data_IF_162425238208
#
_entry.id   IF_162425238208
#
_cell.length_a   1.000
_cell.length_b   1.000
_cell.length_c   1.000
_cell.angle_alpha   90.00
_cell.angle_beta   90.00
_cell.angle_gamma   90.00
#
_symmetry.space_group_name_H-M   'P 1'
#
loop_
_entity.id
_entity.type
_entity.pdbx_description
1 polymer ?
#
# COMPACT_ATOMS: atom_id res chain seq x y z
N UNK A 1 50.18 -24.62 -19.02
CA UNK A 1 49.32 -24.18 -19.42
C UNK A 1 47.81 -24.66 -19.48
N UNK A 2 47.34 -25.33 -18.44
CA UNK A 2 46.17 -25.81 -18.20
C UNK A 2 44.87 -24.97 -17.31
N UNK A 3 45.41 -24.32 -16.48
CA UNK A 3 44.64 -23.62 -15.58
C UNK A 3 43.57 -22.31 -16.05
N UNK A 4 44.10 -21.53 -17.41
CA UNK A 4 43.46 -20.28 -17.67
C UNK A 4 42.58 -20.61 -18.70
N UNK A 5 42.54 -21.78 -19.09
CA UNK A 5 41.54 -22.03 -19.81
C UNK A 5 40.06 -22.56 -18.80
N UNK A 6 39.96 -23.11 -18.23
CA UNK A 6 38.81 -23.18 -17.23
C UNK A 6 38.16 -22.38 -16.76
N UNK A 7 39.04 -21.15 -16.15
CA UNK A 7 38.31 -20.27 -16.07
C UNK A 7 37.33 -19.28 -17.14
N UNK A 8 37.70 -19.52 -18.45
CA UNK A 8 37.19 -18.81 -19.49
C UNK A 8 36.06 -19.62 -19.78
N UNK A 9 36.17 -21.03 -19.63
CA UNK A 9 34.86 -21.39 -20.29
C UNK A 9 33.61 -21.02 -18.82
N UNK A 10 34.11 -21.36 -17.45
CA UNK A 10 33.24 -20.58 -16.70
C UNK A 10 32.67 -19.76 -16.30
N UNK A 11 32.93 -18.55 -16.40
CA UNK A 11 33.33 -17.14 -17.16
C UNK A 11 31.61 -17.09 -18.12
N UNK A 12 31.96 -17.75 -18.91
CA UNK A 12 31.15 -17.95 -20.48
C UNK A 12 29.40 -18.61 -19.97
N UNK A 13 30.18 -19.95 -19.04
CA UNK A 13 28.55 -20.22 -18.89
C UNK A 13 27.81 -19.31 -17.73
N UNK A 14 28.39 -18.60 -17.18
CA UNK A 14 27.61 -17.61 -16.02
C UNK A 14 27.06 -16.93 -17.03
N UNK A 15 27.84 -15.68 -18.26
CA UNK A 15 26.95 -15.13 -18.99
C UNK A 15 26.24 -15.43 -19.95
N UNK A 16 26.14 -16.99 -20.30
CA UNK A 16 25.54 -17.46 -20.69
C UNK A 16 23.99 -17.60 -20.23
N UNK A 17 24.03 -17.86 -18.89
CA UNK A 17 22.88 -18.05 -18.00
C UNK A 17 21.90 -16.79 -17.59
N UNK A 18 22.87 -15.95 -17.36
CA UNK A 18 22.80 -14.51 -17.11
C UNK A 18 21.81 -13.82 -18.69
N UNK A 19 22.16 -13.99 -19.65
CA UNK A 19 21.13 -14.13 -21.06
C UNK A 19 19.96 -14.57 -21.21
N UNK A 20 20.27 -15.72 -20.58
CA UNK A 20 18.69 -16.82 -20.80
C UNK A 20 18.04 -16.89 -19.56
N UNK A 21 18.47 -16.29 -18.31
CA UNK A 21 17.38 -15.30 -17.28
C UNK A 21 17.06 -13.75 -18.05
N UNK A 22 16.71 -14.06 -19.32
CA UNK A 22 15.91 -13.05 -19.83
C UNK A 22 14.91 -12.41 -18.32
N UNK A 23 14.82 -11.05 -18.31
CA UNK A 23 14.24 -10.72 -16.94
C UNK A 23 12.70 -11.26 -16.84
N UNK A 24 12.41 -11.60 -15.62
CA UNK A 24 11.14 -12.34 -15.39
C UNK A 24 10.72 -11.15 -14.73
N UNK A 25 10.40 -9.95 -15.64
CA UNK A 25 9.15 -8.82 -15.57
C UNK A 25 8.44 -9.74 -14.62
N UNK A 26 8.32 -9.62 -13.28
CA UNK A 26 7.28 -9.66 -12.81
C UNK A 26 6.04 -9.26 -13.33
N UNK A 27 5.06 -10.66 -13.78
CA UNK A 27 4.06 -9.76 -14.25
C UNK A 27 3.39 -9.51 -13.27
N UNK A 28 2.29 -8.05 -13.24
CA UNK A 28 1.86 -7.74 -11.88
C UNK A 28 0.84 -8.34 -12.15
N UNK A 29 0.62 -8.74 -10.44
CA UNK A 29 -0.27 -9.89 -10.33
C UNK A 29 -1.84 -8.72 -9.36
N UNK A 30 -1.17 -7.12 -9.73
CA UNK A 30 -2.27 -6.68 -9.66
C UNK A 30 -3.02 -6.14 -11.00
N UNK A 31 -4.02 -5.66 -11.49
CA UNK A 31 -3.79 -5.07 -12.41
C UNK A 31 -4.16 -3.83 -11.98
N UNK A 32 -2.60 -2.72 -12.43
CA UNK A 32 -3.17 -1.26 -12.68
C UNK A 32 -3.85 -0.95 -13.72
N UNK A 33 -5.18 -0.72 -13.25
CA UNK A 33 -6.37 -0.05 -14.08
C UNK A 33 -4.99 1.01 -14.85
N UNK A 34 -5.09 0.91 -16.29
CA UNK A 34 -4.49 2.40 -16.77
C UNK A 34 -5.14 3.39 -16.78
N UNK A 35 -4.27 4.33 -15.62
CA UNK A 35 -4.81 5.72 -15.62
C UNK A 35 -4.73 6.11 -16.69
N UNK A 36 -5.77 6.27 -17.31
CA UNK A 36 -5.97 7.04 -18.65
C UNK A 36 -5.50 8.61 -18.37
N UNK A 37 -5.78 8.95 -17.11
CA UNK A 37 -5.77 10.52 -17.01
C UNK A 37 -4.20 11.23 -17.00
N UNK A 38 -3.69 11.72 -16.94
CA UNK A 38 -2.37 12.70 -16.58
C UNK A 38 -2.50 12.69 -14.89
N UNK A 39 -1.76 12.77 -13.95
CA UNK A 39 -1.62 14.18 -13.05
C UNK A 39 -2.10 15.39 -12.99
N UNK A 40 -1.80 15.94 -14.26
CA UNK A 40 -2.16 17.61 -14.23
C UNK A 40 -3.59 17.79 -14.94
N UNK A 41 -3.80 16.46 -15.86
CA UNK A 41 -5.46 16.46 -15.98
C UNK A 41 -6.71 16.84 -14.38
N UNK A 42 -6.07 15.54 -13.86
CA UNK A 42 -6.54 15.18 -12.34
C UNK A 42 -6.31 16.47 -11.32
N UNK A 43 -5.04 17.07 -11.14
CA UNK A 43 -4.91 18.27 -10.53
C UNK A 43 -5.80 19.19 -11.04
N UNK A 44 -6.16 19.54 -12.03
CA UNK A 44 -7.07 20.29 -12.57
C UNK A 44 -8.33 20.26 -12.54
N UNK A 45 -8.93 19.10 -12.29
CA UNK A 45 -10.19 18.45 -12.08
C UNK A 45 -10.32 19.02 -10.45
N UNK A 46 -10.07 18.06 -9.24
CA UNK A 46 -9.86 18.87 -8.21
C UNK A 46 -9.69 20.50 -7.59
N UNK A 47 -9.13 20.80 -8.60
CA UNK A 47 -9.06 22.64 -8.39
C UNK A 47 -9.83 22.84 -8.82
N UNK A 48 -11.09 22.54 -10.05
CA UNK A 48 -11.79 22.74 -10.62
C UNK A 48 -13.87 22.61 -9.61
N UNK A 49 -13.52 21.76 -9.30
CA UNK A 49 -14.79 20.86 -8.30
C UNK A 49 -13.59 20.23 -6.92
N UNK A 50 -13.32 20.97 -5.83
CA UNK A 50 -12.84 20.73 -4.69
C UNK A 50 -13.74 19.68 -4.18
N UNK A 51 -15.23 19.55 -4.24
CA UNK A 51 -16.20 18.87 -4.04
C UNK A 51 -16.28 17.35 -3.83
N UNK A 52 -15.39 17.14 -5.38
CA UNK A 52 -16.14 16.18 -6.05
C UNK A 52 -14.56 14.74 -5.47
N UNK A 53 -15.27 14.19 -4.96
CA UNK A 53 -14.94 13.21 -3.96
C UNK A 53 -13.92 11.80 -4.77
N UNK A 54 -14.52 11.93 -6.19
CA UNK A 54 -13.89 10.77 -6.84
C UNK A 54 -12.71 11.21 -7.98
N UNK A 55 -12.74 12.53 -8.31
CA UNK A 55 -11.70 13.33 -8.65
C UNK A 55 -10.78 13.51 -7.53
N UNK A 56 -10.80 13.44 -6.39
CA UNK A 56 -9.74 13.67 -5.52
C UNK A 56 -8.99 12.26 -4.79
N UNK A 57 -9.65 11.34 -5.15
CA UNK A 57 -9.61 10.00 -5.02
C UNK A 57 -8.71 9.56 -6.06
N UNK A 58 -8.81 9.62 -7.53
CA UNK A 58 -8.15 9.32 -8.38
C UNK A 58 -6.55 10.20 -8.72
N UNK A 59 -6.64 11.25 -8.29
CA UNK A 59 -5.54 11.93 -8.00
C UNK A 59 -4.48 11.54 -6.95
N UNK A 60 -5.10 10.97 -5.82
CA UNK A 60 -4.08 10.26 -4.28
C UNK A 60 -3.97 8.76 -4.81
N UNK A 61 -4.18 8.63 -6.00
CA UNK A 61 -4.04 7.02 -5.89
C UNK A 61 -2.93 7.37 -6.88
N UNK A 62 -3.11 7.87 -7.95
CA UNK A 62 -2.04 8.58 -8.81
C UNK A 62 -0.63 9.05 -8.42
N UNK A 63 -0.83 9.76 -6.87
CA UNK A 63 0.44 10.03 -6.09
C UNK A 63 1.14 9.19 -5.51
N UNK A 64 0.10 8.06 -4.32
CA UNK A 64 0.43 6.90 -3.81
C UNK A 64 1.22 6.36 -5.24
N UNK A 65 0.65 5.57 -5.96
CA UNK A 65 1.07 4.75 -7.39
C UNK A 65 2.69 5.55 -8.14
N UNK A 66 3.15 6.80 -8.30
CA UNK A 66 4.47 7.30 -8.47
C UNK A 66 4.79 7.72 -7.38
N UNK A 67 4.99 6.84 -6.36
CA UNK A 67 5.57 6.81 -5.29
C UNK A 67 5.99 8.33 -4.52
N UNK A 68 5.13 9.27 -4.80
CA UNK A 68 4.48 11.04 -3.81
C UNK A 68 3.74 11.04 -3.02
N UNK A 69 3.82 10.25 -1.89
CA UNK A 69 2.79 9.89 -0.80
C UNK A 69 2.76 11.35 -0.11
N UNK A 70 3.76 12.41 -0.13
CA UNK A 70 4.32 14.07 0.64
C UNK A 70 2.89 14.57 0.02
N UNK A 71 2.85 14.40 -2.04
CA UNK A 71 1.87 14.97 -2.74
C UNK A 71 0.07 14.83 -2.17
N UNK A 72 0.33 13.18 -2.12
CA UNK A 72 -1.29 12.87 -1.84
C UNK A 72 -1.76 13.61 -0.48
N UNK A 73 -0.73 13.36 0.47
CA UNK A 73 -1.35 14.05 1.73
C UNK A 73 -1.42 15.74 1.54
N UNK A 74 -0.81 16.25 0.95
CA UNK A 74 -0.98 17.83 0.70
C UNK A 74 -2.47 18.40 -0.28
N UNK A 75 -2.75 17.34 -1.29
CA UNK A 75 -4.04 17.16 -2.03
C UNK A 75 -5.19 16.63 -0.81
N UNK A 76 -5.51 15.91 -0.12
CA UNK A 76 -5.99 15.55 0.84
C UNK A 76 -6.18 16.21 2.18
N UNK A 77 -5.47 17.02 2.18
CA UNK A 77 -5.47 18.40 3.74
C UNK A 77 -6.05 19.58 3.16
N UNK A 78 -5.51 19.77 1.80
CA UNK A 78 -6.75 20.90 1.35
C UNK A 78 -8.34 20.31 0.78
N UNK A 79 -8.26 19.05 1.23
CA UNK A 79 -9.62 18.72 0.25
C UNK A 79 -11.12 19.30 1.57
N UNK A 80 -12.21 20.05 0.81
CA UNK A 80 -13.14 20.54 2.04
C UNK A 80 -13.86 19.08 2.25
N UNK A 81 -13.77 19.58 4.50
CA UNK A 81 -14.55 18.33 5.18
C UNK A 81 -15.40 16.92 4.91
N UNK A 82 -16.59 17.78 4.05
CA UNK A 82 -17.08 16.82 3.50
C UNK A 82 -16.58 15.57 2.74
N UNK A 83 -15.68 15.75 1.95
CA UNK A 83 -14.62 14.99 1.22
C UNK A 83 -13.63 14.06 1.97
N UNK A 84 -13.18 15.00 3.08
CA UNK A 84 -11.91 14.16 4.21
C UNK A 84 -13.07 13.18 4.67
N UNK A 85 -13.89 13.14 5.27
CA UNK A 85 -15.13 12.33 5.94
C UNK A 85 -15.02 11.33 4.92
N UNK A 86 -15.29 10.98 3.81
CA UNK A 86 -15.72 10.22 3.25
C UNK A 86 -14.61 9.15 3.29
N UNK A 87 -15.39 7.58 3.77
CA UNK A 87 -14.09 6.39 3.98
C UNK A 87 -13.34 5.88 3.09
N UNK A 88 -13.65 6.18 1.60
CA UNK A 88 -12.35 5.80 1.07
C UNK A 88 -10.95 6.83 1.25
N UNK A 89 -11.54 8.08 1.14
CA UNK A 89 -10.20 9.25 0.97
C UNK A 89 -9.86 8.68 2.51
N UNK A 90 -10.12 8.63 3.84
CA UNK A 90 -9.67 8.04 4.88
C UNK A 90 -8.85 7.28 5.17
N UNK A 91 -9.55 6.10 3.81
CA UNK A 91 -7.96 4.71 3.77
C UNK A 91 -7.00 5.16 3.30
N UNK A 92 -7.41 5.82 1.93
CA UNK A 92 -5.95 6.55 0.93
C UNK A 92 -4.93 7.14 1.81
N UNK A 93 -5.72 8.16 2.63
CA UNK A 93 -4.82 9.06 3.91
C UNK A 93 -3.94 8.18 4.69
N UNK A 94 -4.51 7.03 5.14
CA UNK A 94 -3.74 5.92 6.01
C UNK A 94 -2.76 5.62 4.79
N UNK A 95 -2.96 4.85 3.39
CA UNK A 95 -1.69 4.62 2.82
C UNK A 95 -1.05 5.87 2.91
N UNK A 96 -1.34 7.26 2.54
CA UNK A 96 0.01 7.67 2.20
C UNK A 96 0.64 8.04 3.20
N UNK A 97 0.14 8.56 5.09
CA UNK A 97 0.20 8.41 6.14
C UNK A 97 1.85 7.27 6.34
N UNK A 98 0.69 5.84 5.95
CA UNK A 98 1.91 4.85 6.30
C UNK A 98 3.45 4.68 5.11
N UNK A 99 3.50 5.20 4.10
CA UNK A 99 4.14 5.61 2.78
C UNK A 99 5.46 6.27 3.10
N UNK A 100 4.66 7.35 4.19
CA UNK A 100 5.48 8.67 4.88
C UNK A 100 6.09 8.15 6.08
N UNK A 101 5.89 7.02 6.59
CA UNK A 101 6.34 6.54 8.24
C UNK A 101 5.81 7.16 8.81
N UNK A 102 4.49 7.33 9.04
CA UNK A 102 3.98 8.17 10.12
C UNK A 102 2.50 6.99 10.30
N UNK A 103 2.67 5.81 10.56
CA UNK A 103 2.63 4.83 11.40
C UNK A 103 1.03 5.52 12.37
N UNK A 104 1.33 6.22 13.55
CA UNK A 104 0.28 6.32 14.64
C UNK A 104 -0.93 7.40 13.93
N UNK A 105 -0.45 7.60 12.83
CA UNK A 105 -1.35 8.70 12.19
C UNK A 105 -2.45 8.26 10.84
N UNK A 106 -1.75 7.18 10.04
CA UNK A 106 -2.38 6.25 9.51
C UNK A 106 -3.02 5.63 10.36
N UNK A 107 -3.17 4.79 11.27
CA UNK A 107 -3.62 3.97 12.00
C UNK A 107 -5.12 4.42 12.35
N UNK A 108 -5.18 5.87 13.20
CA UNK A 108 -5.95 6.96 13.13
C UNK A 108 -6.95 6.80 12.49
N UNK A 109 -6.24 7.08 10.58
CA UNK A 109 -7.63 7.64 9.23
C UNK A 109 -7.73 5.79 9.09
N UNK A 110 -7.14 4.98 8.98
CA UNK A 110 -8.12 3.68 8.86
C UNK A 110 -9.22 3.06 9.63
N UNK A 111 -9.15 4.03 11.49
CA UNK A 111 -10.07 3.65 12.15
C UNK A 111 -11.19 4.46 11.79
N UNK A 112 -10.95 5.70 11.04
CA UNK A 112 -11.89 6.49 10.81
C UNK A 112 -12.45 5.97 9.24
N UNK A 113 -11.75 5.43 8.74
CA UNK A 113 -12.43 4.53 7.45
C UNK A 113 -13.09 3.62 7.88
N UNK A 114 -12.98 2.81 8.60
CA UNK A 114 -13.84 1.46 9.27
C UNK A 114 -15.05 2.25 10.08
N UNK A 115 -14.95 3.51 10.65
CA UNK A 115 -16.40 4.03 11.61
C UNK A 115 -17.15 4.40 10.79
N UNK A 116 -16.75 5.07 9.54
CA UNK A 116 -17.23 5.39 8.57
C UNK A 116 -17.87 4.68 7.75
N UNK A 117 -17.45 3.45 7.47
CA UNK A 117 -17.90 2.31 6.63
C UNK A 117 -19.06 1.51 7.73
N UNK A 118 -19.09 1.91 8.88
CA UNK A 118 -20.64 1.26 9.87
C UNK A 118 -21.76 2.34 9.73
N UNK A 119 -21.25 3.78 9.63
CA UNK A 119 -22.02 4.52 9.08
C UNK A 119 -23.13 4.68 7.39
N UNK A 120 -22.41 4.21 6.55
CA UNK A 120 -22.78 4.19 5.35
C UNK A 120 -22.24 3.05 4.38
N UNK A 121 -23.13 2.33 3.26
CA UNK A 121 -22.66 1.37 2.81
C UNK A 121 -21.35 1.62 2.07
N UNK A 122 -20.11 1.03 2.23
CA UNK A 122 -18.87 0.78 1.29
C UNK A 122 -18.84 0.07 0.67
N UNK A 123 -17.96 -0.07 -0.61
CA UNK A 123 -17.70 -0.94 -1.07
C UNK A 123 -16.51 -2.32 -0.64
N UNK A 124 -17.19 -3.76 -0.54
CA UNK A 124 -16.46 -4.71 0.65
C UNK A 124 -15.13 -4.73 0.99
N UNK A 125 -14.32 -4.47 -0.81
CA UNK A 125 -13.00 -4.04 -0.38
C UNK A 125 -12.50 -3.25 0.14
N UNK A 126 -13.49 -1.73 0.22
CA UNK A 126 -12.50 -0.38 1.26
C UNK A 126 -12.67 -0.80 2.48
N UNK A 127 -13.81 -1.88 3.21
CA UNK A 127 -13.98 -2.37 4.51
C UNK A 127 -13.14 -3.03 4.86
N UNK A 128 -12.57 -4.01 3.91
CA UNK A 128 -11.76 -5.05 4.41
C UNK A 128 -10.68 -4.51 4.22
N UNK A 129 -10.20 -3.84 3.48
CA UNK A 129 -8.77 -3.52 3.21
C UNK A 129 -8.19 -2.24 4.17
N UNK A 130 -9.13 -1.42 4.98
CA UNK A 130 -8.87 -0.76 5.95
C UNK A 130 -8.84 -1.65 7.03
N UNK A 131 -9.68 -2.56 7.48
CA UNK A 131 -9.36 -3.62 8.23
C UNK A 131 -7.99 -4.04 8.77
N UNK A 132 -7.63 -4.42 7.50
CA UNK A 132 -6.68 -5.13 7.25
C UNK A 132 -5.31 -4.42 7.63
N UNK A 133 -5.40 -3.20 7.35
CA UNK A 133 -4.57 -2.06 7.69
C UNK A 133 -4.14 -1.66 9.28
N UNK A 134 -5.28 -1.08 9.70
CA UNK A 134 -5.69 -1.53 10.93
C UNK A 134 -4.83 -2.06 12.23
N UNK A 135 -5.25 -2.94 11.20
CA UNK A 135 -4.80 -4.57 12.21
C UNK A 135 -3.03 -4.60 12.33
N UNK A 136 -2.71 -4.03 10.96
CA UNK A 136 -1.05 -4.14 11.31
C UNK A 136 -0.32 -3.39 11.31
N UNK A 137 -1.08 -2.03 11.26
CA UNK A 137 -0.48 -0.67 11.98
C UNK A 137 -1.10 -0.43 13.29
N UNK A 138 -1.48 -1.35 13.57
CA UNK A 138 -1.48 -1.58 15.37
C UNK A 138 -0.51 -2.23 15.87
N UNK A 139 -0.15 -3.01 15.36
CA UNK A 139 0.92 -3.75 15.75
C UNK A 139 2.40 -2.96 15.22
N UNK A 140 2.47 -2.78 14.39
CA UNK A 140 3.47 -1.62 14.35
C UNK A 140 3.70 -0.18 15.42
N UNK A 141 2.39 0.31 15.69
CA UNK A 141 2.41 1.07 16.66
C UNK A 141 2.67 0.62 18.13
N UNK A 142 2.11 -0.50 18.31
CA UNK A 142 2.40 -1.26 19.79
C UNK A 142 3.97 -1.56 19.91
N UNK A 143 4.76 -1.33 18.77
CA UNK A 143 6.17 -1.63 18.84
C UNK A 143 6.70 -0.36 18.91
N UNK A 144 6.42 0.70 18.42
CA UNK A 144 6.97 2.11 18.40
C UNK A 144 7.65 2.61 17.11
N UNK A 145 7.07 1.34 16.15
CA UNK A 145 7.50 1.60 14.63
C UNK A 145 6.82 2.25 13.75
N UNK A 146 6.99 4.00 13.69
CA UNK A 146 6.35 4.49 12.75
C UNK A 146 6.82 4.63 11.15
N UNK A 147 8.12 4.59 11.11
CA UNK A 147 8.38 3.85 9.67
C UNK A 147 9.19 2.50 9.54
N UNK A 148 8.23 2.09 8.98
CA UNK A 148 8.19 0.39 8.94
C UNK A 148 9.46 -0.10 7.91
N UNK A 149 10.09 0.89 7.14
CA UNK A 149 11.69 0.52 6.26
C UNK A 149 12.78 0.51 7.00
N UNK A 150 12.41 1.64 8.17
CA UNK A 150 13.76 2.11 9.11
C UNK A 150 13.46 0.52 10.01
N UNK A 151 13.23 -0.04 10.29
CA UNK A 151 13.07 -1.11 10.90
C UNK A 151 12.41 -2.77 10.48
N UNK A 152 13.16 -3.18 9.64
CA UNK A 152 12.30 -4.45 8.71
C UNK A 152 12.43 -5.67 9.71
N UNK A 153 12.71 -5.86 10.71
CA UNK A 153 12.70 -6.81 11.74
C UNK A 153 11.60 -6.38 12.70
N UNK A 154 11.42 -5.58 13.27
CA UNK A 154 9.93 -5.63 13.74
C UNK A 154 8.86 -5.36 13.19
N UNK A 155 9.06 -4.83 12.14
CA UNK A 155 7.90 -4.83 10.85
C UNK A 155 7.72 -6.59 10.14
N UNK A 156 8.71 -6.89 10.20
CA UNK A 156 8.05 -8.53 9.72
C UNK A 156 7.84 -8.82 11.27
N UNK A 157 8.04 -8.76 12.26
CA UNK A 157 7.70 -9.63 13.50
C UNK A 157 6.00 -9.05 13.52
N UNK A 158 5.86 -8.14 13.40
CA UNK A 158 4.55 -7.33 13.26
C UNK A 158 3.35 -8.17 12.34
N UNK A 159 3.74 -8.16 10.73
CA UNK A 159 3.17 -8.88 10.15
C UNK A 159 2.47 -10.51 10.09
N UNK A 160 3.72 -11.25 10.88
CA UNK A 160 3.88 -12.73 11.36
C UNK A 160 2.74 -12.43 12.36
N UNK A 161 2.25 -11.86 13.62
CA UNK A 161 1.21 -11.62 14.13
C UNK A 161 -0.25 -12.01 13.56
N UNK A 162 -0.31 -11.01 12.42
CA UNK A 162 -1.61 -11.07 12.00
C UNK A 162 -1.82 -12.04 10.91
N UNK A 163 -0.98 -12.67 10.05
CA UNK A 163 -0.77 -14.22 9.61
C UNK A 163 -1.16 -15.42 10.73
N UNK A 164 -0.88 -15.47 11.93
CA UNK A 164 -1.19 -16.17 12.77
C UNK A 164 -2.82 -16.34 13.36
N UNK A 165 -3.16 -14.85 13.53
CA UNK A 165 -4.30 -14.62 13.71
C UNK A 165 -5.72 -15.46 12.83
N UNK A 166 -5.23 -14.96 11.58
CA UNK A 166 -6.07 -15.05 10.53
C UNK A 166 -6.12 -16.87 10.58
N UNK A 167 -5.12 -17.52 10.81
CA UNK A 167 -4.78 -18.96 11.19
C UNK A 167 -5.46 -19.40 12.18
N UNK A 168 -5.56 -19.10 12.88
CA UNK A 168 -6.18 -19.11 13.95
C UNK A 168 -7.81 -19.60 14.01
N UNK A 169 -8.23 -18.45 13.83
CA UNK A 169 -9.78 -18.23 13.39
C UNK A 169 -10.48 -19.03 12.46
N UNK A 170 -9.66 -19.22 11.52
CA UNK A 170 -10.08 -20.74 10.43
C UNK A 170 -9.87 -22.39 10.68
N UNK A 171 -9.22 -22.13 12.23
CA UNK A 171 -9.36 -23.73 13.31
C UNK A 171 -10.13 -23.55 14.27
N UNK A 172 -11.95 -23.50 13.09
CA UNK A 172 -12.79 -23.44 14.19
C UNK A 172 -12.60 -25.26 14.32
N UNK A 173 -12.89 -25.33 15.65
CA UNK A 173 -13.21 -26.55 16.61
C UNK A 173 -14.28 -27.86 15.73
N UNK A 174 -13.67 -28.69 14.81
CA UNK A 174 -14.92 -29.59 15.01
C UNK A 174 -15.42 -30.04 16.19
N UNK A 175 -16.50 -29.71 16.59
CA UNK A 175 -17.39 -30.35 17.03
C UNK A 175 -17.65 -31.64 17.20
N UNK A 176 -17.27 -32.68 17.90
CA UNK A 176 -17.57 -34.42 18.34
C UNK A 176 -18.82 -34.64 17.60
#
# INVERSE_FOLDING_TARGET
>A
MKMRMACGAVLMGVLGLCMLAGANREAPLVGHQKLGDTVPQLENAVARQPNDTEALIKLTEHYIERGAPGMALAALEHAPESVQNNPRVAHLWGIALLHEGRSTQALEKERQAIAGCSERRCAPWVLASAMRHEQFLAELVQRGVEDYRRDPEATQAAYGRLSRNVVAVLEIPQAN
#
